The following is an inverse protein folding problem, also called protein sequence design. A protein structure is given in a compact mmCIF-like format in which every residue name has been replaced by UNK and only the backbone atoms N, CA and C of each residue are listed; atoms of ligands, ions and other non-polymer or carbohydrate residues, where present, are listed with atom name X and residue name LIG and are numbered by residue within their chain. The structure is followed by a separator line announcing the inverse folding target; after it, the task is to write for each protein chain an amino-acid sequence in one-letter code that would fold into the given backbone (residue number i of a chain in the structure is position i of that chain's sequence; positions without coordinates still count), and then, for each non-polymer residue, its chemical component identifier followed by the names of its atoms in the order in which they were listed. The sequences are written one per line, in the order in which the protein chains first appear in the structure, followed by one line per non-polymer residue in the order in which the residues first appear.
data_IF_576881879036
#
_entry.id   IF_576881879036
#
_cell.length_a   1.000
_cell.length_b   1.000
_cell.length_c   1.000
_cell.angle_alpha   90.00
_cell.angle_beta   90.00
_cell.angle_gamma   90.00
#
_symmetry.space_group_name_H-M   'P 1'
#
loop_
_entity.id
_entity.type
_entity.pdbx_description
1 polymer ?
#
# COMPACT_ATOMS: atom_id res chain seq x y z
N UNK A 1 11.44 5.44 4.75
CA UNK A 1 9.97 5.40 4.78
C UNK A 1 9.42 6.26 4.04
N UNK A 2 8.25 6.53 3.42
CA UNK A 2 7.15 6.63 2.65
C UNK A 2 5.81 7.06 3.69
N UNK A 3 5.33 7.90 3.64
CA UNK A 3 3.64 8.55 4.40
C UNK A 3 2.80 8.69 2.83
N UNK A 4 1.73 8.44 2.51
CA UNK A 4 1.46 9.02 1.76
C UNK A 4 -0.38 9.38 2.55
N UNK A 5 -0.20 10.82 1.74
CA UNK A 5 -1.37 12.14 2.32
C UNK A 5 -1.56 12.68 1.10
N UNK A 6 -1.49 12.13 -0.19
CA UNK A 6 -1.61 12.89 -1.13
C UNK A 6 -3.74 13.09 -1.67
N UNK A 7 -4.29 14.09 -2.13
CA UNK A 7 -5.63 13.75 -2.80
C UNK A 7 -5.91 12.92 -3.80
N UNK A 8 -6.55 12.26 -4.23
CA UNK A 8 -7.12 11.65 -5.11
C UNK A 8 -7.63 12.48 -6.38
N UNK A 9 -6.73 12.18 -6.94
CA UNK A 9 -6.75 12.80 -8.65
C UNK A 9 -6.26 11.82 -9.92
N UNK A 10 -6.25 12.21 -10.83
CA UNK A 10 -6.26 11.39 -11.93
C UNK A 10 -4.18 11.47 -11.92
N UNK A 11 -3.75 12.36 -11.92
CA UNK A 11 -2.64 12.63 -11.87
C UNK A 11 -2.03 11.24 -10.58
N UNK A 12 -2.59 11.24 -9.73
CA UNK A 12 -2.34 10.64 -8.15
C UNK A 12 -2.29 8.74 -8.17
N UNK A 13 -3.80 8.39 -9.41
CA UNK A 13 -3.76 7.31 -9.44
C UNK A 13 -2.59 6.24 -9.83
N UNK A 14 -2.44 5.54 -9.04
CA UNK A 14 -1.83 4.10 -9.08
C UNK A 14 -0.08 4.64 -8.74
N UNK A 15 0.31 6.37 -8.43
CA UNK A 15 1.39 6.69 -8.09
C UNK A 15 2.54 5.71 -7.46
N UNK A 16 1.77 5.12 -6.32
CA UNK A 16 2.60 4.27 -5.50
C UNK A 16 2.73 2.74 -6.24
N UNK A 17 3.66 2.51 -7.32
CA UNK A 17 3.56 1.91 -8.34
C UNK A 17 5.38 0.59 -8.11
N UNK A 18 5.55 -0.40 -9.10
CA UNK A 18 6.66 -0.75 -8.78
C UNK A 18 7.59 0.36 -9.12
N UNK A 19 7.82 1.23 -9.85
CA UNK A 19 8.96 2.42 -10.07
C UNK A 19 8.95 3.16 -9.19
N UNK A 20 7.97 3.56 -8.80
CA UNK A 20 8.19 4.34 -7.12
C UNK A 20 9.10 3.60 -6.47
N UNK A 21 8.60 2.28 -5.95
CA UNK A 21 8.59 1.63 -4.64
C UNK A 21 10.13 1.07 -4.94
N UNK A 22 11.06 0.99 -6.30
CA UNK A 22 12.48 0.61 -6.18
C UNK A 22 13.45 1.92 -6.25
N UNK A 23 12.50 2.88 -6.00
CA UNK A 23 13.57 3.94 -5.87
C UNK A 23 13.80 4.31 -4.31
N UNK A 24 12.92 3.54 -3.82
CA UNK A 24 13.10 3.84 -2.23
C UNK A 24 14.32 3.41 -1.82
N UNK A 25 14.83 3.74 -0.82
CA UNK A 25 15.84 2.29 0.17
C UNK A 25 14.95 1.19 0.86
N UNK A 26 16.19 0.59 0.58
CA UNK A 26 15.93 -1.12 0.73
C UNK A 26 15.71 -1.34 2.13
N UNK A 27 14.93 -2.26 2.48
CA UNK A 27 13.50 -2.12 3.89
C UNK A 27 13.26 -0.65 4.30
N UNK A 28 12.60 -0.24 3.11
CA UNK A 28 11.58 0.17 3.29
C UNK A 28 10.15 0.00 4.10
N UNK A 29 9.95 1.21 4.61
CA UNK A 29 8.46 1.04 5.36
C UNK A 29 7.30 1.83 4.54
N UNK A 30 6.39 1.44 4.21
CA UNK A 30 5.11 2.60 3.68
C UNK A 30 4.15 2.30 4.35
N UNK A 31 3.59 3.61 4.61
CA UNK A 31 2.73 4.11 5.21
C UNK A 31 1.31 4.74 4.49
N UNK A 32 0.24 4.63 4.20
CA UNK A 32 -0.94 4.60 3.40
C UNK A 32 -2.16 5.03 3.93
N UNK A 33 -2.21 6.59 4.34
CA UNK A 33 -3.64 7.30 5.33
C UNK A 33 -4.19 8.36 4.49
N UNK A 34 -4.02 8.06 2.87
CA UNK A 34 -4.67 8.66 1.79
C UNK A 34 -5.76 8.05 1.13
N UNK A 35 -6.22 7.56 -0.04
CA UNK A 35 -6.76 6.68 -0.72
C UNK A 35 -6.22 5.22 -1.14
N UNK A 36 -7.00 4.07 -1.26
CA UNK A 36 -6.58 3.18 -1.57
C UNK A 36 -5.89 3.16 -3.39
N UNK A 37 -6.94 3.88 -3.97
CA UNK A 37 -6.29 3.70 -5.58
C UNK A 37 -4.74 4.25 -5.78
N UNK A 38 -3.96 5.36 -4.72
CA UNK A 38 -2.93 5.39 -4.68
C UNK A 38 -2.29 4.34 -4.92
N UNK A 39 -2.10 3.40 -4.65
CA UNK A 39 -1.23 2.01 -4.39
C UNK A 39 -1.39 0.86 -5.00
N UNK A 40 -0.73 0.74 -5.94
CA UNK A 40 -0.78 -0.51 -7.08
C UNK A 40 -0.51 -1.90 -5.84
N UNK A 41 -1.85 -2.60 -5.48
CA UNK A 41 -1.57 -3.70 -3.95
C UNK A 41 -0.34 -4.71 -4.88
N UNK A 42 -1.03 -4.88 -5.90
CA UNK A 42 0.29 -5.85 -6.90
C UNK A 42 1.44 -5.72 -6.74
N UNK A 43 2.26 -5.22 -7.05
CA UNK A 43 3.61 -4.09 -7.07
C UNK A 43 3.37 -3.63 -5.42
N UNK A 44 3.14 -3.71 -4.43
CA UNK A 44 3.25 -3.60 -3.52
C UNK A 44 3.58 -5.01 -2.56
N UNK A 45 3.07 -5.95 -2.64
CA UNK A 45 3.18 -7.35 -2.51
C UNK A 45 4.23 -7.71 -2.32
N UNK A 46 4.55 -7.25 -3.98
CA UNK A 46 5.89 -8.01 -5.16
C UNK A 46 7.30 -7.40 -4.57
N UNK A 47 6.83 -6.18 -3.88
CA UNK A 47 8.32 -5.29 -3.34
C UNK A 47 8.12 -5.93 -1.33
N UNK A 48 7.56 -6.07 -1.03
CA UNK A 48 7.69 -6.76 0.22
C UNK A 48 7.96 -7.96 0.12
N UNK A 49 7.17 -9.24 -0.83
CA UNK A 49 8.12 -10.33 -1.25
C UNK A 49 9.99 -10.15 -1.42
N UNK A 50 9.87 -9.52 -2.06
CA UNK A 50 11.50 -9.30 -2.42
C UNK A 50 12.09 -8.88 -1.28
N UNK A 51 11.83 -8.49 -0.11
CA UNK A 51 12.48 -8.00 0.89
C UNK A 51 13.02 -6.04 0.50
N UNK A 52 12.43 -5.96 -0.47
CA UNK A 52 12.49 -4.31 -0.80
C UNK A 52 11.66 -3.47 -0.18
N UNK A 53 10.85 -3.56 0.88
CA UNK A 53 9.97 -2.88 1.61
C UNK A 53 9.87 -4.31 2.85
N UNK A 54 10.33 -3.73 4.00
CA UNK A 54 10.32 -4.82 5.63
C UNK A 54 8.84 -4.33 5.67
N UNK A 55 7.96 -2.98 5.83
CA UNK A 55 6.47 -3.89 5.79
C UNK A 55 5.82 -2.32 5.67
N UNK A 56 4.34 -2.80 5.56
CA UNK A 56 3.62 -1.54 5.37
C UNK A 56 2.26 -1.41 5.91
N UNK A 57 1.88 -0.40 6.35
CA UNK A 57 0.98 -0.11 7.00
C UNK A 57 -0.43 0.43 6.06
N UNK A 58 -1.46 -0.22 6.16
CA UNK A 58 -2.89 0.81 5.52
C UNK A 58 -4.01 1.17 5.76
N UNK A 59 -4.43 2.13 6.07
CA UNK A 59 -5.87 2.33 6.33
C UNK A 59 -6.57 2.22 5.19
N UNK A 60 -6.51 2.29 3.72
CA UNK A 60 -7.68 2.25 3.06
C UNK A 60 -7.11 1.07 1.88
N UNK A 61 -7.98 1.28 1.21
CA UNK A 61 -7.77 0.46 -0.17
C UNK A 61 -8.48 0.32 -1.80
N UNK A 62 -8.03 -0.01 -2.56
CA UNK A 62 -8.50 0.16 -3.80
C UNK A 62 -9.83 -0.32 -4.21
N UNK A 63 -10.34 -1.62 -3.76
CA UNK A 63 -11.87 -1.85 -3.00
C UNK A 63 -12.20 -1.81 -1.72
N UNK A 64 -13.45 -1.53 -1.17
CA UNK A 64 -13.17 -1.12 0.16
C UNK A 64 -15.00 -1.86 0.15
N UNK A 65 -15.43 -2.90 1.65
CA UNK A 65 -14.93 -3.67 2.01
C UNK A 65 -13.41 -3.83 1.24
N UNK A 66 -12.02 -4.44 2.05
CA UNK A 66 -11.17 -4.80 1.24
C UNK A 66 -11.63 -6.60 1.17
N UNK A 67 -11.60 -7.47 0.11
CA UNK A 67 -12.19 -8.42 -0.53
C UNK A 67 -11.58 -9.78 0.50
N UNK A 68 -12.00 -10.56 1.07
CA UNK A 68 -11.42 -11.55 1.77
C UNK A 68 -10.65 -12.70 1.46
N UNK A 69 -10.62 -12.47 -0.21
CA UNK A 69 -9.46 -13.11 -0.76
C UNK A 69 -8.02 -12.44 -0.71
N UNK A 70 -8.18 -11.14 -0.57
CA UNK A 70 -6.89 -10.34 -0.69
C UNK A 70 -5.39 -10.68 0.32
N UNK A 71 -4.67 -11.07 -0.36
CA UNK A 71 -3.31 -11.46 0.74
C UNK A 71 -3.02 -10.82 1.59
N UNK A 72 -3.17 -9.61 1.15
CA UNK A 72 -2.67 -8.47 2.19
C UNK A 72 -3.66 -8.76 3.85
N UNK A 73 -4.75 -9.61 3.69
CA UNK A 73 -4.47 -9.80 5.08
C UNK A 73 -3.92 -10.93 5.68
N UNK A 74 -3.48 -11.78 5.28
CA UNK A 74 -2.31 -12.99 5.70
C UNK A 74 -0.90 -12.54 5.16
N UNK A 75 -0.17 -11.28 4.93
CA UNK A 75 0.88 -10.75 4.40
C UNK A 75 1.58 -10.80 5.91
N UNK A 76 2.74 -10.83 6.50
CA UNK A 76 2.97 -10.89 7.43
C UNK A 76 3.56 -9.69 8.23
N UNK A 77 4.13 -9.11 6.71
CA UNK A 77 4.87 -7.16 6.87
C UNK A 77 3.44 -6.29 7.17
N UNK A 78 2.29 -6.89 6.46
CA UNK A 78 0.97 -5.71 6.28
C UNK A 78 0.33 -5.64 7.45
N UNK A 79 0.41 -4.37 7.49
CA UNK A 79 -0.34 -3.74 9.25
C UNK A 79 -1.81 -2.86 8.87
N UNK A 80 -2.72 -3.59 9.31
CA UNK A 80 -4.27 -2.72 8.88
C UNK A 80 -5.08 -2.18 9.91
N UNK A 81 -5.20 -1.26 9.48
CA UNK A 81 -6.55 -0.30 10.57
C UNK A 81 -7.79 0.17 9.69
N UNK A 82 -8.71 -0.94 9.17
CA UNK A 82 -9.77 -1.12 8.40
C UNK A 82 -10.48 0.70 8.53
N UNK A 83 -10.77 1.39 7.83
CA UNK A 83 -11.55 2.55 7.89
C UNK A 83 -12.88 2.65 8.22
N UNK A 84 -13.37 1.52 6.62
CA UNK A 84 -14.45 1.30 6.15
C UNK A 84 -15.68 0.93 7.07
N UNK A 85 -15.37 0.51 8.41
CA UNK A 85 -15.94 0.15 10.06
C UNK A 85 -16.56 1.38 10.40
N UNK A 86 -16.46 2.81 10.01
CA UNK A 86 -16.56 3.99 11.14
C UNK A 86 -18.26 4.28 10.28
#
# INVERSE_FOLDING_TARGET
MLINLLPNTAETAGIINQTLLAQLPDESYVLNLARGVHVVEEDLLAALNSGKLKGAMLDVFSREPLPQESPLWAHPRVAMTPMWRQ
#
